data_IF_259055455370
#
_entry.id   IF_259055455370
#
_cell.length_a   1.000
_cell.length_b   1.000
_cell.length_c   1.000
_cell.angle_alpha   90.00
_cell.angle_beta   90.00
_cell.angle_gamma   90.00
#
_symmetry.space_group_name_H-M   'P 1'
#
loop_
_entity.id
_entity.type
_entity.pdbx_description
1 polymer ?
#
# COMPACT_ATOMS: atom_id res chain seq x y z
N UNK A 1 -6.39 26.43 16.76
CA UNK A 1 -4.84 25.10 16.67
C UNK A 1 -4.50 25.50 17.65
N UNK A 2 -4.22 25.08 18.96
CA UNK A 2 -3.43 25.22 20.06
C UNK A 2 -2.00 25.24 20.04
N UNK A 3 -1.05 26.21 20.12
CA UNK A 3 -0.21 26.13 20.25
C UNK A 3 0.67 25.09 20.04
N UNK A 4 0.80 24.46 21.40
CA UNK A 4 1.57 22.98 21.96
C UNK A 4 1.31 21.93 20.95
N UNK A 5 -0.10 21.73 20.45
CA UNK A 5 -0.18 20.60 19.57
C UNK A 5 0.54 21.21 18.19
N UNK A 6 1.19 22.30 17.49
CA UNK A 6 2.02 22.81 16.52
C UNK A 6 3.54 22.19 16.97
N UNK A 7 3.99 22.48 17.88
CA UNK A 7 4.81 22.67 18.04
C UNK A 7 4.87 20.45 18.33
N UNK A 8 4.34 19.94 18.88
CA UNK A 8 4.01 18.83 18.59
C UNK A 8 4.66 17.76 17.36
N UNK A 9 3.57 18.22 16.43
CA UNK A 9 3.02 18.18 14.93
C UNK A 9 5.03 17.92 14.34
N UNK A 10 5.13 19.58 14.83
CA UNK A 10 6.79 19.92 14.43
C UNK A 10 7.90 19.13 14.67
N UNK A 11 7.99 18.15 15.85
CA UNK A 11 9.14 17.02 16.13
C UNK A 11 8.72 16.11 15.97
N UNK A 12 7.68 15.57 15.69
CA UNK A 12 7.39 14.39 15.00
C UNK A 12 7.61 14.55 13.68
N UNK A 13 7.40 15.35 13.11
CA UNK A 13 7.88 15.35 11.16
C UNK A 13 9.28 15.37 11.21
N UNK A 14 10.00 15.82 12.38
CA UNK A 14 11.49 16.03 12.28
C UNK A 14 12.35 15.01 12.95
N UNK A 15 11.38 13.72 13.72
CA UNK A 15 11.93 13.28 13.82
C UNK A 15 12.49 11.90 12.98
N UNK A 16 11.10 11.70 11.52
CA UNK A 16 11.17 11.14 10.91
C UNK A 16 12.11 11.01 9.49
N UNK A 17 12.58 12.38 9.46
CA UNK A 17 13.40 12.76 8.55
C UNK A 17 14.74 11.96 8.26
N UNK A 18 15.21 11.63 9.94
CA UNK A 18 17.13 11.17 10.24
C UNK A 18 17.11 9.95 9.80
N UNK A 19 16.19 8.89 9.74
CA UNK A 19 16.37 7.26 9.83
C UNK A 19 16.60 6.21 8.10
N UNK A 20 16.98 7.15 7.46
CA UNK A 20 16.93 6.48 6.12
C UNK A 20 18.37 6.54 5.30
N UNK A 21 19.45 6.99 6.51
CA UNK A 21 20.89 7.75 5.98
C UNK A 21 22.04 6.35 6.53
N UNK A 22 21.88 5.26 6.84
CA UNK A 22 22.74 4.13 7.38
C UNK A 22 22.70 2.91 6.72
N UNK A 23 23.61 2.76 5.33
CA UNK A 23 24.51 1.57 5.00
C UNK A 23 25.14 1.55 3.70
N UNK A 24 25.65 1.93 3.71
CA UNK A 24 27.09 2.06 2.31
C UNK A 24 27.88 1.26 3.09
N UNK A 25 28.51 0.32 2.32
CA UNK A 25 29.91 0.18 2.18
C UNK A 25 30.74 -1.06 3.45
N UNK A 26 30.56 -2.45 2.42
CA UNK A 26 31.65 -3.61 2.66
C UNK A 26 31.60 -4.36 1.58
N UNK A 27 32.82 -4.90 1.25
CA UNK A 27 33.07 -6.41 0.27
C UNK A 27 33.56 -5.85 -1.18
N UNK A 28 34.48 -5.27 -1.16
CA UNK A 28 35.62 -5.66 -2.25
C UNK A 28 36.12 -6.98 -2.23
N UNK A 29 35.74 -8.06 -2.27
CA UNK A 29 36.04 -9.31 -2.01
C UNK A 29 35.53 -10.93 -2.93
N UNK A 30 34.24 -10.10 -3.59
CA UNK A 30 33.19 -11.12 -3.65
C UNK A 30 33.04 -10.83 -5.23
N UNK A 31 33.82 -11.08 -6.13
CA UNK A 31 33.95 -10.86 -7.53
C UNK A 31 33.98 -11.86 -8.00
N UNK A 32 34.60 -13.83 -8.02
CA UNK A 32 34.86 -14.34 -8.70
C UNK A 32 33.90 -15.29 -8.14
N UNK A 33 33.24 -15.79 -6.98
CA UNK A 33 32.21 -16.55 -6.36
C UNK A 33 30.86 -15.68 -7.22
N UNK A 34 30.35 -14.57 -7.43
CA UNK A 34 29.58 -14.18 -7.84
C UNK A 34 29.15 -14.39 -9.12
N UNK A 35 29.99 -14.38 -9.69
CA UNK A 35 30.02 -14.86 -11.21
C UNK A 35 29.31 -16.59 -11.61
N UNK A 36 29.92 -17.44 -10.89
CA UNK A 36 29.65 -18.85 -11.20
C UNK A 36 27.86 -19.11 -10.27
N UNK A 37 28.01 -17.71 -8.76
CA UNK A 37 26.35 -17.74 -8.51
C UNK A 37 25.39 -17.11 -9.36
N UNK A 38 25.82 -16.04 -9.72
CA UNK A 38 25.10 -15.31 -10.92
C UNK A 38 24.86 -15.84 -11.75
N UNK A 39 25.34 -16.76 -12.33
CA UNK A 39 24.77 -17.94 -13.38
C UNK A 39 23.91 -18.69 -13.12
N UNK A 40 24.31 -19.52 -11.88
CA UNK A 40 23.08 -20.19 -11.58
C UNK A 40 21.60 -19.87 -11.26
N UNK A 41 21.84 -18.26 -11.10
CA UNK A 41 20.76 -17.27 -10.12
C UNK A 41 19.85 -16.83 -11.91
N UNK A 42 20.94 -16.82 -12.68
CA UNK A 42 20.17 -16.43 -14.00
C UNK A 42 19.45 -17.30 -14.75
N UNK A 43 20.13 -18.48 -14.55
CA UNK A 43 18.93 -20.24 -14.54
C UNK A 43 18.01 -20.22 -14.59
N UNK A 44 17.73 -19.66 -13.15
CA UNK A 44 16.76 -20.00 -12.62
C UNK A 44 15.38 -18.45 -12.66
N UNK A 45 16.34 -17.62 -13.22
CA UNK A 45 15.47 -16.35 -13.47
C UNK A 45 14.97 -16.48 -15.39
N UNK A 46 15.52 -16.84 -15.93
CA UNK A 46 15.21 -17.40 -17.27
C UNK A 46 13.81 -18.37 -17.56
N UNK A 47 13.38 -18.97 -16.33
CA UNK A 47 12.11 -19.19 -16.75
C UNK A 47 11.31 -18.45 -15.71
N UNK A 48 10.99 -17.07 -15.52
CA UNK A 48 10.09 -16.12 -15.26
C UNK A 48 9.34 -15.27 -16.53
N UNK A 49 9.48 -16.26 -17.49
CA UNK A 49 8.45 -15.92 -18.57
C UNK A 49 7.10 -15.89 -18.02
N UNK A 50 6.29 -15.07 -17.85
CA UNK A 50 5.42 -15.08 -16.78
C UNK A 50 4.30 -16.31 -16.79
N UNK A 51 4.18 -17.31 -15.67
CA UNK A 51 3.36 -17.96 -16.40
C UNK A 51 2.25 -17.85 -16.67
N UNK A 52 1.65 -18.58 -17.54
CA UNK A 52 0.37 -18.26 -18.56
C UNK A 52 -0.69 -18.13 -17.91
N UNK A 53 -0.91 -19.01 -16.63
CA UNK A 53 -1.77 -18.79 -15.43
C UNK A 53 -1.95 -17.43 -14.43
N UNK A 54 -1.25 -16.64 -14.60
CA UNK A 54 -0.89 -15.01 -14.49
C UNK A 54 -1.34 -14.11 -15.57
N UNK A 55 -1.52 -14.37 -16.52
CA UNK A 55 -2.31 -13.91 -18.03
C UNK A 55 -3.46 -13.81 -18.13
N UNK A 56 -3.99 -13.40 -16.95
CA UNK A 56 -5.42 -12.99 -16.92
C UNK A 56 -5.13 -11.50 -17.53
N UNK A 57 -6.43 -11.90 -18.59
CA UNK A 57 -6.84 -10.50 -19.51
C UNK A 57 -6.75 -9.48 -18.97
N UNK A 58 -5.94 -8.37 -19.17
CA UNK A 58 -5.81 -7.03 -18.85
C UNK A 58 -6.71 -6.02 -18.51
N UNK A 59 -8.24 -6.30 -19.31
CA UNK A 59 -9.64 -6.14 -19.33
C UNK A 59 -9.71 -6.69 -18.02
N UNK A 60 -9.95 -7.63 -17.61
CA UNK A 60 -10.52 -8.40 -16.43
C UNK A 60 -9.15 -7.70 -15.27
N UNK A 61 -8.63 -7.65 -15.03
CA UNK A 61 -7.72 -6.78 -14.37
C UNK A 61 -8.48 -5.77 -13.78
N UNK A 62 -8.18 -4.89 -14.89
CA UNK A 62 -9.39 -3.85 -14.76
C UNK A 62 -10.93 -3.50 -14.14
N UNK A 63 -11.23 -4.38 -14.38
CA UNK A 63 -12.78 -4.68 -14.21
C UNK A 63 -12.84 -4.88 -12.35
N UNK A 64 -12.12 -5.84 -12.15
CA UNK A 64 -12.04 -6.14 -10.96
C UNK A 64 -11.15 -5.23 -10.11
N UNK A 65 -10.33 -4.27 -10.37
CA UNK A 65 -9.65 -3.04 -9.94
C UNK A 65 -10.69 -2.18 -9.53
N UNK A 66 -11.70 -1.90 -10.73
CA UNK A 66 -13.01 -1.07 -10.67
C UNK A 66 -13.75 -1.22 -9.77
N UNK A 67 -14.16 -2.51 -9.42
CA UNK A 67 -15.29 -3.08 -8.68
C UNK A 67 -14.98 -2.91 -7.10
N UNK A 68 -13.38 -3.53 -6.99
CA UNK A 68 -12.93 -3.20 -5.79
C UNK A 68 -13.09 -1.90 -5.63
N UNK A 69 -12.26 -0.76 -6.51
CA UNK A 69 -12.60 0.88 -6.13
C UNK A 69 -13.94 1.31 -5.70
N UNK A 70 -15.03 0.59 -7.10
CA UNK A 70 -16.19 0.86 -6.58
C UNK A 70 -17.26 0.81 -4.94
N UNK A 71 -16.74 -0.39 -4.38
CA UNK A 71 -17.01 -0.56 -2.87
C UNK A 71 -16.18 -0.24 -2.20
N UNK A 72 -15.09 0.18 -2.46
CA UNK A 72 -14.07 1.20 -1.49
C UNK A 72 -15.20 3.13 -1.00
N UNK A 73 -15.31 3.20 -2.42
CA UNK A 73 -16.13 4.34 -2.65
C UNK A 73 -17.45 4.27 -1.63
N UNK A 74 -18.53 3.44 -2.19
CA UNK A 74 -19.29 3.12 -1.53
C UNK A 74 -19.31 3.29 0.39
N UNK A 75 -18.31 2.45 0.74
CA UNK A 75 -17.62 1.92 2.09
C UNK A 75 -17.27 3.46 2.51
N UNK A 76 -16.81 4.56 1.95
CA UNK A 76 -16.05 5.95 2.47
C UNK A 76 -17.38 6.91 2.38
N UNK A 77 -18.12 6.58 1.89
CA UNK A 77 -19.50 7.15 1.67
C UNK A 77 -20.53 6.90 2.76
N UNK A 78 -20.34 5.35 3.09
CA UNK A 78 -21.30 5.58 4.38
C UNK A 78 -20.26 6.02 5.68
N UNK A 79 -18.79 5.88 5.93
CA UNK A 79 -18.12 6.10 6.73
C UNK A 79 -18.19 7.87 7.08
N UNK A 80 -18.57 8.38 5.78
CA UNK A 80 -18.98 9.98 5.87
C UNK A 80 -19.71 10.13 6.68
N UNK A 81 -21.05 9.83 5.80
CA UNK A 81 -22.54 9.91 6.00
C UNK A 81 -22.43 9.64 7.65
N UNK A 82 -22.13 8.47 8.21
CA UNK A 82 -22.10 8.19 10.22
C UNK A 82 -21.42 9.18 10.78
N UNK A 83 -20.30 9.62 10.27
CA UNK A 83 -19.49 10.88 11.00
C UNK A 83 -19.99 12.08 10.99
N UNK A 84 -20.96 12.05 9.46
CA UNK A 84 -22.06 13.62 9.78
C UNK A 84 -22.98 13.37 10.69
N UNK A 85 -23.53 12.34 10.98
CA UNK A 85 -24.70 12.04 11.62
C UNK A 85 -24.30 12.02 12.95
N UNK A 86 -22.96 11.14 13.05
CA UNK A 86 -22.38 11.70 14.90
C UNK A 86 -22.09 13.28 15.27
N UNK A 87 -20.93 13.81 13.70
CA UNK A 87 -20.58 14.95 14.49
C UNK A 87 -21.51 15.93 14.45
N UNK A 88 -23.05 16.01 13.95
CA UNK A 88 -23.97 16.97 13.65
C UNK A 88 -25.26 16.66 14.44
N UNK A 89 -25.52 15.65 14.46
CA UNK A 89 -26.74 14.78 14.72
C UNK A 89 -27.11 14.06 16.32
N UNK A 90 -25.72 14.19 16.29
CA UNK A 90 -25.16 13.59 17.86
C UNK A 90 -25.72 12.02 17.80
N UNK A 91 -25.87 11.61 16.95
CA UNK A 91 -26.18 10.12 16.83
C UNK A 91 -25.77 8.79 17.15
N UNK A 92 -25.53 8.10 18.28
CA UNK A 92 -24.90 7.07 18.20
C UNK A 92 -25.01 5.98 17.26
N UNK A 93 -24.05 6.30 16.48
CA UNK A 93 -23.56 5.46 15.04
C UNK A 93 -21.94 5.53 14.89
N UNK A 94 -21.55 5.39 16.29
CA UNK A 94 -20.09 5.14 16.73
C UNK A 94 -19.75 3.81 15.75
N UNK A 95 -20.09 2.78 16.29
CA UNK A 95 -19.63 1.94 16.20
C UNK A 95 -19.74 1.51 14.45
N UNK A 96 -20.67 2.27 13.23
CA UNK A 96 -20.76 2.07 12.41
C UNK A 96 -19.94 2.68 11.36
N UNK A 97 -19.59 3.77 12.23
CA UNK A 97 -18.78 4.47 11.63
C UNK A 97 -16.99 4.15 11.36
N UNK A 98 -17.02 3.62 12.72
CA UNK A 98 -15.42 2.82 12.88
C UNK A 98 -15.75 1.74 12.18
N UNK A 99 -16.12 0.72 12.29
CA UNK A 99 -16.60 -0.68 11.23
C UNK A 99 -16.05 -0.03 9.60
N UNK A 100 -17.30 1.24 9.35
CA UNK A 100 -16.86 1.22 7.87
C UNK A 100 -15.42 1.80 7.58
N UNK A 101 -15.42 2.74 8.89
CA UNK A 101 -13.44 3.25 7.76
C UNK A 101 -12.77 2.25 8.15
N UNK A 102 -12.79 1.13 9.20
CA UNK A 102 -12.06 0.24 9.28
C UNK A 102 -12.17 -0.65 7.98
N UNK A 103 -13.12 -1.49 7.53
CA UNK A 103 -13.27 -1.85 6.22
C UNK A 103 -12.45 -1.58 5.04
N UNK A 104 -13.18 0.04 5.05
CA UNK A 104 -12.54 1.46 3.58
C UNK A 104 -10.95 1.21 4.03
N UNK A 105 -10.32 0.95 4.95
CA UNK A 105 -8.74 1.46 5.39
C UNK A 105 -8.49 -0.20 4.77
N UNK A 106 -8.65 -0.75 5.38
CA UNK A 106 -7.94 -2.90 4.69
C UNK A 106 -8.83 -2.87 3.29
N UNK A 107 -9.45 -2.81 2.72
CA UNK A 107 -9.90 -2.64 1.32
C UNK A 107 -8.85 -1.34 0.60
N UNK A 108 -8.85 -0.56 1.09
CA UNK A 108 -7.75 0.66 0.08
C UNK A 108 -6.52 0.71 0.05
N UNK A 109 -5.89 -0.83 1.24
CA UNK A 109 -4.53 -0.88 1.01
C UNK A 109 -4.42 -2.07 0.31
N UNK A 110 -5.43 -3.23 0.22
CA UNK A 110 -5.84 -4.28 -0.44
C UNK A 110 -5.77 -4.02 -2.02
N UNK A 111 -6.89 -3.01 -2.44
CA UNK A 111 -6.60 -2.24 -4.12
C UNK A 111 -5.66 -1.93 -4.31
N UNK A 112 -4.78 -0.20 -3.22
CA UNK A 112 -3.27 -0.04 -3.74
C UNK A 112 -2.41 -1.39 -4.21
N UNK A 113 -2.38 -2.22 -3.34
CA UNK A 113 -0.96 -3.04 -3.30
C UNK A 113 -1.44 -4.01 -4.38
N UNK A 114 -3.06 -4.37 -4.98
CA UNK A 114 -3.02 -5.44 -5.99
C UNK A 114 -3.08 -4.45 -7.60
N UNK A 115 -3.19 -2.90 -7.36
CA UNK A 115 -2.88 -2.37 -8.51
C UNK A 115 -1.41 -2.10 -8.95
N UNK A 116 -0.90 -2.08 -7.82
CA UNK A 116 0.68 -2.07 -7.68
C UNK A 116 1.22 -3.52 -8.24
N UNK A 117 0.85 -4.65 -7.82
CA UNK A 117 1.03 -5.54 -8.36
C UNK A 117 0.95 -6.06 -10.07
N UNK A 118 -0.35 -5.90 -9.81
CA UNK A 118 -0.81 -5.75 -11.90
C UNK A 118 -0.18 -4.78 -12.49
N UNK A 119 -0.12 -3.52 -12.62
CA UNK A 119 0.14 -2.56 -13.05
C UNK A 119 1.45 -1.82 -13.13
N UNK A 120 2.74 -2.34 -11.96
CA UNK A 120 3.48 -1.78 -11.86
C UNK A 120 4.37 -2.50 -13.09
N UNK A 121 5.07 -1.27 -13.73
CA UNK A 121 6.28 -2.13 -14.82
C UNK A 121 6.94 -2.74 -14.53
N UNK A 122 7.22 -4.13 -14.95
CA UNK A 122 8.88 -4.49 -14.89
C UNK A 122 9.62 -4.28 -15.77
#
# INVERSE_FOLDING_TARGET
MNKPVRYFFLLVLMAMGTMCSSVYAAGVSEAASIQHSSEVLQEFNEDSELAPERMIETKRKHQILFLMGGSLLILILFAAGFGIAMGIFDKDVFVWHVLSAGLATTLAIAHGVVAFVWFYPS
#
